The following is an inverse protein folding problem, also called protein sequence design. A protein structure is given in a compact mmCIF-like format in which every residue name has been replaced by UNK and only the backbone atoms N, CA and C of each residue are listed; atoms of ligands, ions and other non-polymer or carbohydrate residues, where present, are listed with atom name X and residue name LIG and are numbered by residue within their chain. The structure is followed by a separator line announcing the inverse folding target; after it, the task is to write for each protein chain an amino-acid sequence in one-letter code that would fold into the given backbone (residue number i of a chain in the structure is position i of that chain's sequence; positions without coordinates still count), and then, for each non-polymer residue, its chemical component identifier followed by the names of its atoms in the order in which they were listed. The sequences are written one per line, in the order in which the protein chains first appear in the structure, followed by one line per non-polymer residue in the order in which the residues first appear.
data_IF_557268932605
#
_entry.id   IF_557268932605
#
_cell.length_a   1.000
_cell.length_b   1.000
_cell.length_c   1.000
_cell.angle_alpha   90.00
_cell.angle_beta   90.00
_cell.angle_gamma   90.00
#
_symmetry.space_group_name_H-M   'P 1'
#
loop_
_entity.id
_entity.type
_entity.pdbx_description
1 polymer ?
#
# COMPACT_ATOMS: atom_id res chain seq x y z
N UNK A 1 -6.65 12.64 19.10
CA UNK A 1 -6.80 11.15 19.75
C UNK A 1 -5.50 11.54 18.72
N UNK A 2 -4.19 11.02 19.58
CA UNK A 2 -2.87 10.30 18.83
C UNK A 2 -3.13 9.04 18.09
N UNK A 3 -3.36 8.82 16.86
CA UNK A 3 -3.29 7.87 16.54
C UNK A 3 -2.13 7.23 16.01
N UNK A 4 -2.06 6.10 16.10
CA UNK A 4 -0.34 5.33 15.70
C UNK A 4 -0.65 4.49 14.53
N UNK A 5 -0.16 4.89 13.41
CA UNK A 5 0.26 3.89 12.30
C UNK A 5 1.40 3.07 12.36
N UNK A 6 1.33 1.63 12.45
CA UNK A 6 2.40 1.01 12.74
C UNK A 6 2.61 0.08 11.39
N UNK A 7 3.94 -0.25 11.00
CA UNK A 7 4.14 -0.71 9.68
C UNK A 7 5.46 -2.12 10.38
N UNK A 8 5.29 -3.20 10.05
CA UNK A 8 6.15 -4.83 10.68
C UNK A 8 5.84 -5.72 8.97
N UNK A 9 7.08 -6.61 9.15
CA UNK A 9 6.73 -7.73 8.29
C UNK A 9 7.42 -8.91 9.08
N UNK A 10 6.84 -10.38 8.36
CA UNK A 10 7.54 -11.43 8.79
C UNK A 10 8.47 -11.46 7.52
N UNK A 11 9.35 -12.13 7.92
CA UNK A 11 10.76 -12.19 7.21
C UNK A 11 10.35 -14.07 6.57
N UNK A 12 11.34 -14.12 5.80
CA UNK A 12 10.89 -15.84 4.89
C UNK A 12 12.53 -16.25 5.69
N UNK A 13 13.78 -15.63 5.90
CA UNK A 13 14.75 -15.93 6.52
C UNK A 13 15.07 -15.51 8.13
N UNK A 14 15.22 -16.06 9.15
CA UNK A 14 15.35 -15.01 10.47
C UNK A 14 16.89 -14.59 10.06
N UNK A 15 16.88 -13.69 10.84
CA UNK A 15 18.48 -13.05 10.85
C UNK A 15 18.76 -12.09 9.96
N UNK A 16 18.19 -12.12 8.14
CA UNK A 16 18.06 -10.86 7.30
C UNK A 16 17.76 -10.16 7.77
N UNK A 17 18.09 -8.78 7.28
CA UNK A 17 17.39 -7.21 7.42
C UNK A 17 16.21 -7.12 7.00
N UNK A 18 15.78 -6.48 7.05
CA UNK A 18 14.41 -5.95 6.38
C UNK A 18 14.35 -5.17 5.26
N UNK A 19 13.70 -5.75 3.98
CA UNK A 19 14.32 -4.51 3.08
C UNK A 19 13.77 -3.42 3.47
N UNK A 20 14.76 -2.38 2.40
CA UNK A 20 14.10 -1.15 2.07
C UNK A 20 12.90 -0.85 1.68
N UNK A 21 11.63 0.04 2.34
CA UNK A 21 10.17 0.09 1.81
C UNK A 21 10.27 1.83 1.74
N UNK A 22 9.65 2.07 0.66
CA UNK A 22 9.02 3.42 0.62
C UNK A 22 7.42 3.34 0.91
N UNK A 23 6.83 4.31 2.17
CA UNK A 23 5.47 4.50 1.80
C UNK A 23 4.69 5.51 1.38
N UNK A 24 4.00 5.24 0.47
CA UNK A 24 3.53 6.68 -0.03
C UNK A 24 2.04 6.32 0.60
N UNK A 25 1.43 7.60 0.76
CA UNK A 25 0.10 8.25 1.54
C UNK A 25 -0.27 9.19 1.08
N UNK A 26 -1.74 9.61 0.09
CA UNK A 26 -2.15 10.52 0.43
C UNK A 26 -3.87 10.31 0.42
N UNK A 27 -3.95 11.41 0.88
CA UNK A 27 -5.48 11.60 1.30
C UNK A 27 -6.19 12.38 0.71
N UNK A 28 -7.40 11.61 -0.06
CA UNK A 28 -8.20 12.39 -1.07
C UNK A 28 -9.63 12.63 0.08
N UNK A 29 -9.87 14.15 -0.36
CA UNK A 29 -10.89 14.70 0.56
C UNK A 29 -11.77 15.50 -0.53
N UNK A 30 -12.86 15.44 -1.09
CA UNK A 30 -13.97 16.33 -1.26
C UNK A 30 -14.46 17.11 -0.03
N UNK A 31 -14.63 18.96 -0.07
CA UNK A 31 -15.16 19.77 0.44
C UNK A 31 -16.73 19.06 0.71
N UNK A 32 -17.41 18.16 -0.16
CA UNK A 32 -18.52 17.83 0.44
C UNK A 32 -17.63 16.34 1.42
N UNK A 33 -18.25 15.82 1.97
CA UNK A 33 -17.73 14.59 3.31
C UNK A 33 -17.78 13.55 2.19
N UNK A 34 -18.83 13.20 1.40
CA UNK A 34 -19.43 12.67 0.94
C UNK A 34 -17.93 11.65 0.44
N UNK A 35 -16.71 12.07 -0.27
CA UNK A 35 -15.95 11.30 -0.89
C UNK A 35 -14.75 11.34 0.30
N UNK A 36 -14.04 10.89 1.01
CA UNK A 36 -12.99 10.34 1.97
C UNK A 36 -12.11 9.28 1.32
N UNK A 37 -11.18 9.18 1.30
CA UNK A 37 -10.40 8.10 0.96
C UNK A 37 -8.84 8.31 1.14
N UNK A 38 -8.30 6.95 1.79
CA UNK A 38 -6.71 6.97 2.00
C UNK A 38 -6.16 5.72 1.29
N UNK A 39 -5.21 6.38 0.43
CA UNK A 39 -4.61 5.61 -0.67
C UNK A 39 -3.12 4.99 0.65
N UNK A 40 -2.76 4.13 0.33
CA UNK A 40 -1.46 3.52 0.48
C UNK A 40 -0.48 2.39 -0.48
N UNK A 41 0.18 3.14 -0.77
CA UNK A 41 1.28 2.56 -2.07
C UNK A 41 2.43 2.28 -0.92
N UNK A 42 3.27 1.01 -1.39
CA UNK A 42 4.32 0.55 -0.94
C UNK A 42 4.94 0.33 -2.28
N UNK A 43 6.40 0.99 -1.79
CA UNK A 43 7.33 0.47 -3.10
C UNK A 43 8.83 -0.53 -2.28
N UNK A 44 9.30 -1.57 -2.86
CA UNK A 44 10.03 -2.14 -2.49
C UNK A 44 10.96 -2.36 -3.57
N UNK A 45 12.07 -2.36 -3.86
CA UNK A 45 13.47 -2.76 -4.42
C UNK A 45 13.58 -3.87 -4.31
N UNK A 46 13.63 -4.17 -3.73
CA UNK A 46 14.05 -5.56 -3.15
C UNK A 46 12.77 -6.68 -1.99
N UNK A 47 12.08 -7.68 -2.76
CA UNK A 47 11.14 -8.32 -1.83
C UNK A 47 11.88 -9.82 -1.59
N UNK A 48 12.72 -10.26 -1.52
CA UNK A 48 13.47 -11.54 -1.54
C UNK A 48 13.27 -12.29 0.43
N UNK A 49 13.04 -11.21 0.93
CA UNK A 49 13.19 -11.57 1.79
C UNK A 49 11.67 -11.15 2.77
N UNK A 50 10.64 -10.97 2.26
CA UNK A 50 9.71 -10.76 2.54
C UNK A 50 8.28 -12.02 2.77
N UNK A 51 7.95 -12.44 3.86
CA UNK A 51 7.10 -13.20 3.81
C UNK A 51 5.13 -12.82 3.71
N UNK A 52 5.45 -11.59 4.25
CA UNK A 52 4.59 -11.06 4.68
C UNK A 52 4.35 -9.44 6.04
N UNK A 53 3.87 -8.11 4.53
CA UNK A 53 3.75 -7.20 5.43
C UNK A 53 2.25 -6.92 6.72
N UNK A 54 2.11 -6.35 7.53
CA UNK A 54 1.47 -5.73 8.66
C UNK A 54 1.19 -4.66 8.27
N UNK A 55 -0.12 -3.99 8.35
CA UNK A 55 0.17 -2.25 8.09
C UNK A 55 -1.59 -2.34 9.39
N UNK A 56 -1.03 -1.73 9.86
CA UNK A 56 -1.94 -1.42 11.40
C UNK A 56 -2.25 0.23 11.15
N UNK A 57 -4.03 -0.03 11.61
CA UNK A 57 -4.57 1.18 11.50
C UNK A 57 -5.79 1.13 12.71
N UNK A 58 -5.66 2.10 13.53
CA UNK A 58 -5.82 2.75 15.06
C UNK A 58 -7.75 3.08 14.61
N UNK A 59 -8.28 2.35 13.61
CA UNK A 59 -9.47 2.76 13.04
C UNK A 59 -10.12 1.31 12.18
N UNK A 60 -11.26 0.94 12.84
CA UNK A 60 -11.74 -0.21 11.90
C UNK A 60 -11.57 -0.25 11.21
N UNK A 61 -10.89 -1.54 10.33
CA UNK A 61 -11.29 -1.29 8.69
C UNK A 61 -12.34 -2.32 8.66
N UNK A 62 -12.62 -2.49 7.48
CA UNK A 62 -14.28 -3.40 6.88
C UNK A 62 -12.83 -3.74 5.36
N UNK A 63 -13.00 -5.10 5.37
CA UNK A 63 -12.54 -5.66 4.32
C UNK A 63 -12.76 -5.18 2.78
N UNK A 64 -14.39 -5.14 2.77
CA UNK A 64 -15.12 -4.35 1.37
C UNK A 64 -14.56 -2.68 1.33
N UNK A 65 -14.69 -2.31 1.92
CA UNK A 65 -14.26 -0.98 1.61
C UNK A 65 -12.43 -0.63 1.32
N UNK A 66 -11.56 -1.82 0.88
CA UNK A 66 -10.43 -1.76 0.12
C UNK A 66 -10.76 -1.83 -0.97
N UNK A 67 -10.02 -1.33 -2.25
CA UNK A 67 -9.75 -1.29 -3.07
C UNK A 67 -8.79 -1.22 -3.71
N UNK A 68 -7.98 -2.58 -4.56
CA UNK A 68 -6.74 -1.88 -5.81
C UNK A 68 -7.06 -1.15 -6.10
N UNK A 69 -5.85 0.29 -6.25
CA UNK A 69 -5.82 0.82 -7.40
C UNK A 69 -5.00 1.15 -8.54
N UNK A 70 -4.56 -0.26 -8.78
CA UNK A 70 -3.59 -0.56 -9.69
C UNK A 70 -3.75 -0.24 -11.24
N UNK A 71 -5.25 -0.63 -11.35
CA UNK A 71 -6.15 -0.75 -12.49
C UNK A 71 -6.29 0.98 -12.67
N UNK A 72 -6.73 1.54 -11.76
CA UNK A 72 -7.10 3.18 -11.97
C UNK A 72 -5.74 3.45 -12.48
N UNK A 73 -4.48 3.12 -11.69
CA UNK A 73 -3.42 4.13 -12.10
C UNK A 73 -2.80 3.51 -13.54
N UNK A 74 -3.53 2.91 -14.29
CA UNK A 74 -3.36 2.81 -15.91
C UNK A 74 -3.80 4.38 -16.94
N UNK A 75 -4.52 4.63 -15.86
CA UNK A 75 -4.70 6.19 -16.49
C UNK A 75 -3.47 7.43 -15.77
N UNK A 76 -3.07 7.77 -16.94
CA UNK A 76 -1.60 8.84 -16.62
C UNK A 76 -1.95 9.70 -16.15
N UNK A 77 -3.35 10.68 -16.01
CA UNK A 77 -3.48 11.97 -15.05
C UNK A 77 -3.80 11.01 -13.44
N UNK A 78 -4.12 9.54 -12.98
CA UNK A 78 -3.95 9.39 -11.80
C UNK A 78 -2.66 8.85 -11.26
N UNK A 79 -2.32 8.12 -12.23
CA UNK A 79 -0.45 7.69 -12.00
C UNK A 79 0.14 9.19 -11.65
N UNK A 80 0.32 10.08 -12.17
CA UNK A 80 0.98 11.20 -11.82
C UNK A 80 0.24 12.12 -10.66
N UNK A 81 -1.12 11.96 -10.34
CA UNK A 81 -1.65 12.61 -8.93
C UNK A 81 -1.26 11.56 -8.03
N UNK A 82 -0.54 10.51 -8.23
CA UNK A 82 -0.07 9.64 -7.50
C UNK A 82 1.39 9.78 -6.68
N UNK A 83 1.80 9.82 -7.66
CA UNK A 83 3.62 9.86 -7.69
C UNK A 83 3.94 11.04 -7.42
N UNK A 84 3.31 12.40 -7.77
CA UNK A 84 3.75 13.40 -8.16
C UNK A 84 4.83 14.12 -9.18
N UNK A 85 4.98 12.26 -10.27
CA UNK A 85 6.04 12.45 -11.02
C UNK A 85 5.36 12.50 -12.52
N UNK A 86 5.59 12.58 -13.80
CA UNK A 86 5.62 12.56 -14.95
C UNK A 86 5.67 10.75 -15.10
N UNK A 87 4.83 10.14 -14.88
CA UNK A 87 4.86 8.50 -15.10
C UNK A 87 4.30 8.24 -15.53
N UNK A 88 4.61 7.26 -16.49
CA UNK A 88 3.46 6.82 -18.26
C UNK A 88 4.13 5.40 -17.65
N UNK A 89 2.42 4.65 -17.85
CA UNK A 89 2.33 3.25 -17.63
C UNK A 89 2.40 2.65 -18.93
N UNK A 90 3.77 1.69 -18.96
CA UNK A 90 3.71 0.51 -20.37
C UNK A 90 2.67 -0.59 -20.29
N UNK A 91 3.11 -1.69 -21.33
CA UNK A 91 2.17 -2.51 -21.66
C UNK A 91 2.23 -3.52 -20.60
N UNK A 92 1.38 -4.16 -20.15
CA UNK A 92 1.65 -5.09 -19.03
C UNK A 92 0.16 -6.22 -19.39
N UNK A 93 -0.34 -6.61 -18.19
CA UNK A 93 -1.55 -7.92 -18.08
C UNK A 93 -2.12 -7.45 -16.87
N UNK A 94 -3.32 -8.27 -16.31
CA UNK A 94 -3.98 -8.07 -15.46
C UNK A 94 -3.75 -8.11 -14.13
N UNK A 95 -2.04 -8.69 -14.25
CA UNK A 95 -1.15 -8.56 -12.65
C UNK A 95 -0.48 -7.77 -12.57
N UNK A 96 0.02 -7.48 -13.71
CA UNK A 96 1.73 -6.36 -13.27
C UNK A 96 1.57 -5.33 -14.64
N UNK A 97 2.14 -4.38 -14.08
CA UNK A 97 2.60 -3.41 -15.72
C UNK A 97 3.87 -2.49 -15.62
N UNK A 98 5.04 -2.23 -16.26
CA UNK A 98 5.90 -1.29 -16.24
C UNK A 98 5.56 0.31 -15.91
N UNK A 99 6.10 1.02 -15.67
CA UNK A 99 5.64 2.46 -15.84
C UNK A 99 7.40 2.84 -15.76
N UNK A 100 7.27 4.04 -16.91
CA UNK A 100 7.97 4.93 -17.59
C UNK A 100 8.49 6.24 -16.83
N UNK A 101 9.76 7.48 -16.39
CA UNK A 101 9.73 8.58 -16.35
C UNK A 101 10.67 8.55 -17.45
N UNK A 102 10.43 10.13 -18.29
CA UNK A 102 11.07 10.19 -19.53
C UNK A 102 11.57 9.33 -20.58
N UNK A 103 10.88 8.11 -20.51
CA UNK A 103 11.41 7.27 -21.54
C UNK A 103 12.31 5.91 -20.39
N UNK A 104 12.56 6.41 -19.43
CA UNK A 104 13.68 5.48 -18.59
C UNK A 104 12.44 4.48 -17.48
N UNK A 105 12.25 2.97 -17.53
CA UNK A 105 12.34 2.05 -16.63
C UNK A 105 12.30 2.68 -15.03
N UNK A 106 11.19 2.80 -14.49
CA UNK A 106 10.59 3.41 -13.00
C UNK A 106 10.29 2.69 -12.48
N UNK A 107 9.17 1.86 -12.23
CA UNK A 107 8.96 0.65 -10.76
C UNK A 107 7.98 -0.16 -12.45
N UNK A 108 7.84 -1.32 -11.40
CA UNK A 108 6.57 -2.08 -11.56
C UNK A 108 5.44 -1.93 -11.02
N UNK A 109 3.89 -1.85 -11.27
CA UNK A 109 2.91 -1.77 -10.58
C UNK A 109 2.27 -3.06 -10.44
N UNK A 110 2.01 -3.60 -9.19
CA UNK A 110 1.56 -4.80 -9.37
C UNK A 110 0.15 -4.79 -8.77
N UNK A 111 -0.77 -5.69 -9.37
CA UNK A 111 -1.75 -5.64 -8.95
C UNK A 111 -2.22 -6.78 -7.50
N UNK A 112 -2.98 -6.71 -6.62
CA UNK A 112 -3.20 -7.10 -5.67
C UNK A 112 -5.10 -7.55 -5.53
N UNK A 113 -5.26 -8.79 -5.75
CA UNK A 113 -6.71 -9.20 -5.52
C UNK A 113 -7.45 -9.00 -3.48
N UNK A 114 -8.05 -8.03 -3.16
CA UNK A 114 -8.16 -8.08 -1.86
C UNK A 114 -8.49 -8.70 -1.56
N UNK A 115 -9.66 -10.44 -2.16
CA UNK A 115 -10.39 -11.19 -1.40
C UNK A 115 -9.38 -12.75 -1.27
N UNK A 116 -7.99 -12.32 -1.87
CA UNK A 116 -7.39 -13.42 -1.83
C UNK A 116 -5.77 -12.70 -0.99
N UNK A 117 -5.17 -11.83 -1.23
CA UNK A 117 -3.76 -11.38 -0.99
C UNK A 117 -3.77 -10.50 0.29
N UNK A 118 -5.08 -9.75 0.97
CA UNK A 118 -5.35 -9.15 2.29
C UNK A 118 -6.04 -10.29 3.16
N UNK A 119 -5.46 -10.15 4.47
CA UNK A 119 -6.46 -9.99 6.07
C UNK A 119 -6.23 -9.52 6.58
N UNK A 120 -7.77 -8.97 6.73
CA UNK A 120 -8.08 -7.96 7.92
C UNK A 120 -8.47 -8.85 9.16
N UNK A 121 -7.57 -8.28 10.42
CA UNK A 121 -7.86 -9.26 11.43
C UNK A 121 -7.99 -8.10 12.20
N UNK A 122 -9.36 -7.88 13.77
CA UNK A 122 -9.10 -6.96 14.22
C UNK A 122 -8.23 -7.24 15.67
N UNK A 123 -7.20 -6.02 15.84
CA UNK A 123 -6.24 -6.66 16.82
C UNK A 123 -7.21 -5.91 18.66
N UNK A 124 -7.26 -6.62 19.19
CA UNK A 124 -7.66 -6.75 20.81
C UNK A 124 -6.96 -6.01 21.11
N UNK A 125 -6.86 -4.65 21.06
CA UNK A 125 -6.22 -3.77 22.33
C UNK A 125 -6.73 -4.00 23.48
N UNK A 126 -6.24 -4.67 24.39
CA UNK A 126 -6.54 -4.90 25.84
C UNK A 126 -6.56 -3.63 26.40
N UNK A 127 -7.31 -2.86 26.91
CA UNK A 127 -7.80 -1.43 27.46
C UNK A 127 -6.68 -1.04 28.34
N UNK A 128 -6.46 -1.93 29.06
CA UNK A 128 -5.21 -1.96 30.39
C UNK A 128 -4.22 -2.75 30.02
N UNK A 129 -3.17 -2.20 29.48
CA UNK A 129 -1.62 -1.97 29.78
C UNK A 129 -1.32 -2.76 31.28
N UNK A 130 -1.37 -4.20 30.99
CA UNK A 130 -0.54 -4.87 32.46
C UNK A 130 1.00 -4.57 32.04
N UNK A 131 1.40 -3.13 32.50
CA UNK A 131 2.85 -3.41 32.58
C UNK A 131 3.37 -4.47 33.67
N UNK A 132 4.46 -5.14 32.94
CA UNK A 132 5.35 -6.15 34.35
C UNK A 132 5.90 -4.80 35.11
#
# INVERSE_FOLDING_TARGET
MDGTLALWFDALEAGREAPPLDIHVNLWRDLSADFNFLDVGFRMPDVQNVRRFHLFFPVPIVAASISDLGSTLRYGETLKAVFNDPVVSGSGDASSYPTQIDGEPHLTVQMIDPARDLIVEPLAIDPLGSKP
#
